data_IF_035046317425
#
_entry.id   IF_035046317425
#
_cell.length_a   1.000
_cell.length_b   1.000
_cell.length_c   1.000
_cell.angle_alpha   90.00
_cell.angle_beta   90.00
_cell.angle_gamma   90.00
#
_symmetry.space_group_name_H-M   'P 1'
#
loop_
_entity.id
_entity.type
_entity.pdbx_description
1 polymer ?
#
# COMPACT_ATOMS: atom_id res chain seq x y z
N UNK A 1 28.71 20.30 79.82
CA UNK A 1 28.99 21.66 78.17
C UNK A 1 29.06 20.09 77.65
N UNK A 2 28.04 19.95 76.53
CA UNK A 2 27.69 18.93 75.60
C UNK A 2 27.68 19.62 74.10
N UNK A 3 29.00 19.06 72.91
CA UNK A 3 28.45 19.93 72.01
C UNK A 3 28.13 18.65 71.35
N UNK A 4 27.16 18.71 69.88
CA UNK A 4 26.40 18.02 69.22
C UNK A 4 27.07 17.57 68.01
N UNK A 5 27.15 16.97 67.57
CA UNK A 5 27.46 16.29 66.63
C UNK A 5 26.56 17.14 65.12
N UNK A 6 27.41 17.82 63.72
CA UNK A 6 26.58 18.28 63.00
C UNK A 6 26.08 17.52 62.13
N UNK A 7 24.38 17.89 61.85
CA UNK A 7 23.79 16.55 60.46
C UNK A 7 24.20 16.70 59.02
N UNK A 8 24.60 15.98 58.49
CA UNK A 8 25.05 15.60 57.21
C UNK A 8 23.70 15.89 56.54
N UNK A 9 23.74 16.85 55.52
CA UNK A 9 22.92 16.85 54.43
C UNK A 9 22.54 15.89 53.79
N UNK A 10 21.70 15.61 53.37
CA UNK A 10 20.72 14.36 52.44
C UNK A 10 21.04 14.80 50.92
N UNK A 11 22.41 13.51 50.25
CA UNK A 11 22.87 13.69 49.20
C UNK A 11 21.66 13.52 48.25
N UNK A 12 22.20 14.24 47.17
CA UNK A 12 21.22 14.64 46.07
C UNK A 12 21.01 12.79 45.28
N UNK A 13 19.84 12.32 44.83
CA UNK A 13 19.44 11.58 44.03
C UNK A 13 19.90 11.55 42.81
N UNK A 14 20.58 10.79 42.54
CA UNK A 14 21.03 10.84 40.70
C UNK A 14 19.59 10.31 40.15
N UNK A 15 19.93 11.74 39.88
CA UNK A 15 18.34 11.75 38.38
C UNK A 15 18.89 10.97 37.44
N UNK A 16 18.27 9.44 37.36
CA UNK A 16 18.67 8.64 36.36
C UNK A 16 18.70 9.23 34.87
N UNK A 17 19.87 9.34 34.08
CA UNK A 17 19.58 10.12 32.51
C UNK A 17 18.56 9.27 32.08
N UNK A 18 17.76 9.36 31.70
CA UNK A 18 16.77 8.44 31.01
C UNK A 18 17.25 8.24 29.88
N UNK A 19 17.98 6.85 29.00
CA UNK A 19 18.48 6.88 27.66
C UNK A 19 17.57 7.47 26.87
N UNK A 20 18.52 8.21 26.00
CA UNK A 20 17.66 8.62 25.07
C UNK A 20 17.32 8.37 24.10
N UNK A 21 15.65 8.62 24.24
CA UNK A 21 14.62 8.26 23.11
C UNK A 21 15.12 7.90 21.24
N UNK A 22 14.75 6.50 21.18
CA UNK A 22 15.64 6.28 19.85
C UNK A 22 14.25 7.24 18.58
N UNK A 23 15.38 8.08 17.75
CA UNK A 23 15.35 8.41 16.55
C UNK A 23 14.94 7.50 15.34
N UNK A 24 13.63 7.50 15.03
CA UNK A 24 13.46 6.71 13.66
C UNK A 24 12.95 7.63 12.53
N UNK A 25 13.81 6.79 11.44
CA UNK A 25 13.79 7.44 9.84
C UNK A 25 13.23 6.59 8.95
N UNK A 26 12.04 7.17 8.54
CA UNK A 26 11.03 6.47 7.81
C UNK A 26 11.17 6.57 5.92
N UNK A 27 11.47 5.98 5.29
CA UNK A 27 11.61 6.27 3.73
C UNK A 27 10.51 5.56 3.27
N UNK A 28 9.55 5.03 3.97
CA UNK A 28 8.13 4.72 2.81
C UNK A 28 7.25 4.81 3.51
N UNK A 29 5.99 4.78 3.08
CA UNK A 29 4.40 5.05 3.21
C UNK A 29 4.07 4.30 4.46
N UNK A 30 4.03 2.64 3.51
CA UNK A 30 3.65 2.01 4.43
C UNK A 30 4.50 1.85 5.94
N UNK A 31 5.75 2.01 5.68
CA UNK A 31 6.60 1.87 7.28
C UNK A 31 5.84 2.84 8.08
N UNK A 32 5.70 4.23 7.33
CA UNK A 32 5.38 5.51 8.21
C UNK A 32 3.97 4.79 8.94
N UNK A 33 2.87 4.35 8.26
CA UNK A 33 1.76 3.71 8.92
C UNK A 33 1.79 2.78 9.86
N UNK A 34 2.80 1.78 9.44
CA UNK A 34 3.16 0.99 10.62
C UNK A 34 3.79 1.61 11.98
N UNK A 35 5.09 2.16 11.99
CA UNK A 35 4.90 3.31 13.04
C UNK A 35 4.24 3.90 13.61
N UNK A 36 3.07 4.24 13.10
CA UNK A 36 1.75 5.10 13.53
C UNK A 36 1.23 4.29 13.96
N UNK A 37 0.42 3.05 13.44
CA UNK A 37 -0.08 1.72 14.22
C UNK A 37 0.25 1.08 15.78
N UNK A 38 1.49 1.03 14.84
CA UNK A 38 2.01 0.54 16.43
C UNK A 38 2.01 1.59 17.58
N UNK A 39 1.59 3.25 17.56
CA UNK A 39 1.49 3.88 18.59
C UNK A 39 3.09 4.60 19.08
N UNK A 40 3.97 4.39 17.79
CA UNK A 40 5.54 5.11 18.36
C UNK A 40 5.54 6.54 17.28
N UNK A 41 4.72 6.44 16.53
CA UNK A 41 5.18 7.75 15.91
C UNK A 41 5.70 9.20 15.94
N UNK A 42 5.85 9.10 17.57
CA UNK A 42 6.40 10.23 18.18
C UNK A 42 7.82 10.16 18.20
N UNK A 43 8.31 8.47 17.71
CA UNK A 43 10.04 8.05 17.57
C UNK A 43 10.39 8.92 16.16
N UNK A 44 9.24 8.94 15.21
CA UNK A 44 9.84 9.42 14.07
C UNK A 44 10.45 10.72 14.00
N UNK A 45 11.73 10.92 12.95
CA UNK A 45 12.50 12.10 13.37
C UNK A 45 12.26 12.83 11.87
N UNK A 46 11.78 11.85 10.89
CA UNK A 46 12.28 12.15 9.67
C UNK A 46 10.91 11.40 8.82
N UNK A 47 10.63 11.72 7.82
CA UNK A 47 10.13 10.74 6.42
C UNK A 47 9.98 10.98 5.15
N UNK A 48 9.28 10.06 4.54
CA UNK A 48 9.42 10.11 3.10
C UNK A 48 8.42 11.15 2.41
N UNK A 49 8.75 12.00 1.29
CA UNK A 49 7.52 13.06 0.80
C UNK A 49 6.51 12.45 0.78
N UNK A 50 6.38 11.45 0.47
CA UNK A 50 4.87 10.90 -0.17
C UNK A 50 3.83 10.50 1.13
N UNK A 51 4.07 10.35 2.81
CA UNK A 51 3.48 10.63 3.70
C UNK A 51 2.74 11.39 3.85
N UNK A 52 1.82 11.14 4.13
CA UNK A 52 0.42 12.12 3.80
C UNK A 52 -0.77 12.43 5.13
N UNK A 53 0.13 12.17 6.34
CA UNK A 53 -0.62 12.21 7.50
C UNK A 53 -0.08 13.83 7.94
N UNK A 54 -1.44 14.37 8.34
CA UNK A 54 -1.29 15.70 8.46
C UNK A 54 -0.16 16.41 9.92
N UNK A 55 -0.49 15.23 10.98
CA UNK A 55 0.06 15.62 12.07
C UNK A 55 1.56 15.07 12.41
N UNK A 56 1.91 14.44 11.01
CA UNK A 56 3.58 13.76 10.56
C UNK A 56 4.39 15.37 9.40
N UNK A 57 3.31 16.23 9.05
CA UNK A 57 3.85 17.13 8.25
C UNK A 57 4.96 18.46 8.95
N UNK A 58 4.93 18.28 10.19
CA UNK A 58 6.27 18.81 11.30
C UNK A 58 7.40 17.93 10.72
N UNK A 59 7.15 16.87 10.30
CA UNK A 59 8.76 16.43 10.35
C UNK A 59 9.00 16.46 8.84
N UNK A 60 10.48 16.34 8.98
CA UNK A 60 11.48 16.89 7.85
C UNK A 60 11.08 15.51 6.44
N UNK A 61 10.46 15.66 5.33
CA UNK A 61 10.83 14.98 4.26
C UNK A 61 11.96 15.02 3.72
N UNK A 62 12.61 14.08 3.74
CA UNK A 62 14.27 13.64 3.33
C UNK A 62 14.16 12.76 2.05
N UNK A 63 13.12 12.56 1.19
CA UNK A 63 13.40 11.85 -0.03
C UNK A 63 12.17 13.22 -0.90
N UNK A 64 12.31 13.18 -2.38
CA UNK A 64 11.84 13.71 -3.09
C UNK A 64 11.94 13.26 -4.62
N UNK A 65 10.98 12.99 -4.99
CA UNK A 65 10.56 12.75 -6.92
C UNK A 65 11.97 13.32 -7.53
N UNK A 66 12.68 11.88 -8.29
CA UNK A 66 13.61 12.26 -9.20
C UNK A 66 12.79 12.38 -10.58
N UNK A 67 11.86 11.84 -10.91
CA UNK A 67 11.08 11.51 -12.16
C UNK A 67 10.18 12.24 -11.93
N UNK A 68 9.93 13.54 -12.58
CA UNK A 68 9.00 14.89 -12.78
C UNK A 68 7.71 14.25 -12.69
N UNK A 69 6.45 14.65 -12.83
CA UNK A 69 5.33 14.30 -13.65
C UNK A 69 5.33 14.06 -15.06
N UNK A 70 4.57 13.12 -15.16
CA UNK A 70 4.96 11.93 -16.78
C UNK A 70 4.01 10.80 -16.75
N UNK A 71 3.74 10.84 -18.03
CA UNK A 71 2.39 9.95 -18.80
C UNK A 71 2.93 8.26 -17.26
N UNK A 72 1.92 7.39 -17.26
CA UNK A 72 2.25 5.94 -16.93
C UNK A 72 3.11 5.47 -17.80
N UNK A 73 3.39 5.42 -19.10
CA UNK A 73 4.19 4.64 -19.90
C UNK A 73 6.03 5.16 -19.87
N UNK A 74 5.78 6.30 -20.00
CA UNK A 74 7.50 6.88 -19.48
C UNK A 74 7.83 6.79 -18.54
N UNK A 75 6.81 6.85 -17.57
CA UNK A 75 7.14 6.67 -15.67
C UNK A 75 7.42 4.81 -15.68
N UNK A 76 7.14 3.86 -16.21
CA UNK A 76 7.17 2.70 -16.28
C UNK A 76 8.63 2.14 -17.24
N UNK A 77 8.83 2.91 -18.20
CA UNK A 77 10.02 2.95 -19.29
C UNK A 77 11.24 4.03 -18.26
N UNK A 78 11.15 5.06 -17.35
CA UNK A 78 12.33 5.70 -16.52
C UNK A 78 12.42 4.43 -15.17
N UNK A 79 11.07 4.39 -14.55
CA UNK A 79 11.71 3.62 -13.07
C UNK A 79 12.14 2.15 -13.86
N UNK A 80 12.04 1.16 -14.89
CA UNK A 80 12.88 0.55 -15.53
C UNK A 80 14.41 0.71 -15.77
N UNK A 81 14.65 1.91 -16.29
CA UNK A 81 15.56 2.64 -16.25
C UNK A 81 16.88 2.60 -15.10
N UNK A 82 16.02 3.07 -14.33
CA UNK A 82 16.48 3.61 -13.18
C UNK A 82 17.00 2.18 -12.55
N UNK A 83 16.17 1.06 -12.52
CA UNK A 83 16.36 -0.33 -11.84
C UNK A 83 17.17 -0.99 -12.42
N UNK A 84 17.32 -0.94 -13.37
CA UNK A 84 18.48 -1.28 -14.42
C UNK A 84 20.19 -1.24 -14.85
N UNK A 85 20.08 0.35 -13.96
CA UNK A 85 21.55 0.94 -14.41
C UNK A 85 22.77 -0.08 -13.59
N UNK A 86 22.85 -0.76 -13.16
CA UNK A 86 23.55 -1.57 -12.37
C UNK A 86 24.99 -1.92 -12.73
N UNK A 87 24.73 -3.27 -13.49
CA UNK A 87 25.82 -3.57 -14.19
C UNK A 87 26.52 -2.86 -15.16
N UNK A 88 26.13 -1.53 -15.72
CA UNK A 88 26.92 -0.74 -16.15
C UNK A 88 27.34 0.20 -15.25
N UNK A 89 27.42 0.57 -14.27
CA UNK A 89 27.78 1.75 -13.65
C UNK A 89 29.13 1.63 -12.59
N UNK A 90 29.31 0.18 -12.02
CA UNK A 90 30.51 -0.21 -11.21
C UNK A 90 30.82 0.77 -10.16
N UNK A 91 31.66 0.10 -9.04
CA UNK A 91 31.30 0.15 -7.77
C UNK A 91 32.19 1.63 -7.39
N UNK A 92 32.63 2.53 -9.09
CA UNK A 92 33.66 3.27 -8.82
C UNK A 92 33.32 4.79 -7.89
N UNK A 93 32.20 5.21 -7.83
CA UNK A 93 31.53 6.39 -7.51
C UNK A 93 31.80 6.87 -5.81
N UNK A 94 31.92 5.68 -4.51
CA UNK A 94 32.04 6.00 -3.01
C UNK A 94 29.94 5.45 -2.86
N UNK A 95 29.85 5.52 -1.69
CA UNK A 95 28.80 5.66 -1.05
C UNK A 95 27.79 7.10 -1.48
N UNK A 96 28.03 7.90 -1.36
CA UNK A 96 27.45 9.29 -1.69
C UNK A 96 26.66 9.08 -3.27
N UNK A 97 27.25 8.14 -4.17
CA UNK A 97 26.75 7.99 -5.41
C UNK A 97 26.23 6.86 -5.84
N UNK A 98 25.96 5.77 -4.65
CA UNK A 98 25.29 4.88 -3.98
C UNK A 98 23.85 5.44 -3.80
N UNK A 99 23.67 6.31 -3.30
CA UNK A 99 22.70 7.04 -2.72
C UNK A 99 21.76 8.25 -3.81
N UNK A 100 22.94 8.78 -4.04
CA UNK A 100 22.37 9.60 -5.40
C UNK A 100 21.82 9.70 -6.45
N UNK A 101 22.95 8.58 -7.07
CA UNK A 101 23.09 8.00 -8.56
C UNK A 101 22.39 6.74 -8.87
N UNK A 102 22.08 6.32 -8.61
CA UNK A 102 21.61 4.37 -8.97
C UNK A 102 20.45 3.88 -7.55
N UNK A 103 19.17 3.33 -8.71
CA UNK A 103 18.98 2.65 -7.99
C UNK A 103 17.31 2.35 -7.70
N UNK A 104 17.06 3.99 -7.14
CA UNK A 104 15.83 4.76 -6.79
C UNK A 104 15.09 5.87 -7.56
N UNK A 105 13.54 5.82 -7.88
CA UNK A 105 13.00 7.17 -8.47
C UNK A 105 12.91 7.96 -7.80
N UNK A 106 13.62 7.83 -6.42
CA UNK A 106 13.81 9.24 -5.30
C UNK A 106 15.10 9.04 -5.35
N UNK A 107 15.54 10.67 -4.61
CA UNK A 107 16.61 11.15 -4.49
C UNK A 107 16.42 10.66 -2.31
N UNK A 108 16.97 11.04 -2.07
CA UNK A 108 17.57 11.09 -0.78
C UNK A 108 18.25 12.25 -0.11
N UNK A 109 18.10 13.18 0.30
CA UNK A 109 18.82 14.21 0.83
C UNK A 109 19.74 13.55 2.24
N UNK A 110 20.82 13.37 1.80
CA UNK A 110 22.17 12.98 2.20
C UNK A 110 22.34 13.55 3.72
N UNK A 111 22.52 14.95 3.31
CA UNK A 111 23.11 16.14 4.28
C UNK A 111 21.78 16.28 5.83
N UNK A 112 20.64 16.16 5.17
CA UNK A 112 19.69 16.13 6.19
C UNK A 112 19.65 14.99 6.95
N UNK A 113 19.74 13.63 6.21
CA UNK A 113 19.65 12.47 6.28
C UNK A 113 20.97 11.98 7.92
N UNK A 114 21.94 12.82 7.67
CA UNK A 114 23.46 12.77 8.59
C UNK A 114 22.97 13.78 9.70
N UNK A 115 22.03 14.98 9.49
CA UNK A 115 21.67 16.16 10.93
C UNK A 115 20.94 15.41 11.56
N UNK A 116 19.94 14.46 11.05
CA UNK A 116 19.02 13.81 11.57
C UNK A 116 19.27 12.86 12.62
N UNK A 117 20.52 12.20 12.51
CA UNK A 117 21.27 11.40 13.24
C UNK A 117 20.73 10.23 13.48
N UNK A 118 19.59 9.26 12.69
CA UNK A 118 18.59 8.34 13.20
C UNK A 118 19.34 7.01 13.69
N UNK A 119 18.82 6.37 15.24
CA UNK A 119 18.89 4.88 15.58
C UNK A 119 18.47 3.74 14.72
N UNK A 120 17.03 4.05 13.82
CA UNK A 120 16.65 3.24 13.35
C UNK A 120 16.00 3.79 11.96
N UNK A 121 16.58 3.09 10.75
CA UNK A 121 15.72 3.92 8.96
C UNK A 121 15.36 2.28 8.57
N UNK A 122 13.66 2.76 8.38
CA UNK A 122 13.15 1.58 7.94
C UNK A 122 12.91 2.01 5.97
N UNK A 123 13.47 1.38 5.67
CA UNK A 123 13.30 1.59 4.07
C UNK A 123 13.25 -0.07 3.28
N UNK A 124 13.08 0.26 2.15
CA UNK A 124 13.18 -1.04 1.21
C UNK A 124 13.94 -0.97 -0.09
N UNK A 125 15.12 -2.04 -0.12
CA UNK A 125 15.96 -1.80 -1.09
C UNK A 125 15.47 -3.11 -1.93
N UNK A 126 14.55 -1.71 -3.58
CA UNK A 126 14.79 -2.67 -4.80
C UNK A 126 16.07 -3.04 -5.52
N UNK A 127 15.84 -4.40 -6.44
CA UNK A 127 16.87 -4.68 -7.66
C UNK A 127 18.25 -4.32 -7.28
N UNK A 128 18.89 -4.56 -6.46
CA UNK A 128 20.29 -4.33 -5.81
C UNK A 128 21.66 -5.45 -7.02
N UNK A 129 20.54 -5.99 -7.66
CA UNK A 129 21.71 -6.71 -8.98
C UNK A 129 22.13 -8.15 -8.21
N UNK A 130 22.93 -8.79 -8.92
CA UNK A 130 23.80 -10.06 -7.88
C UNK A 130 25.05 -9.72 -7.46
N UNK A 131 25.11 -8.36 -7.43
CA UNK A 131 26.76 -7.61 -7.46
C UNK A 131 26.15 -6.94 -6.19
N UNK A 132 25.45 -6.38 -5.51
CA UNK A 132 24.80 -5.56 -4.75
C UNK A 132 23.87 -6.49 -3.43
N UNK A 133 24.83 -6.69 -2.13
CA UNK A 133 24.05 -7.24 -0.87
C UNK A 133 23.81 -6.23 -0.06
N UNK A 134 22.91 -5.98 0.59
CA UNK A 134 22.01 -4.89 2.00
C UNK A 134 23.33 -4.73 2.53
N UNK A 135 24.69 -5.68 2.56
CA UNK A 135 25.81 -5.24 3.30
C UNK A 135 26.40 -4.15 2.87
N UNK A 136 26.38 -3.79 1.63
CA UNK A 136 27.64 -2.79 0.99
C UNK A 136 26.51 -1.70 1.03
N UNK A 137 24.89 -1.89 1.15
CA UNK A 137 24.26 -0.39 1.47
C UNK A 137 24.55 0.03 2.89
N UNK A 138 24.82 -0.74 4.02
CA UNK A 138 25.24 -0.99 5.48
C UNK A 138 26.93 -0.09 5.64
N UNK A 139 27.66 -0.79 4.72
CA UNK A 139 28.84 -0.17 4.65
C UNK A 139 29.22 1.40 4.33
N UNK A 140 28.52 1.96 3.50
CA UNK A 140 28.32 3.40 2.50
C UNK A 140 27.29 4.02 3.33
N UNK A 141 26.64 3.59 3.99
CA UNK A 141 25.49 4.07 5.73
C UNK A 141 27.08 4.74 6.76
N UNK A 142 26.68 3.63 6.86
CA UNK A 142 28.33 3.63 8.27
C UNK A 142 28.84 4.74 8.12
N UNK A 143 29.80 4.49 7.03
CA UNK A 143 30.49 5.43 6.22
C UNK A 143 30.43 6.87 6.43
N UNK A 144 28.92 7.15 5.64
CA UNK A 144 28.11 8.59 5.35
C UNK A 144 27.94 9.13 6.81
N UNK A 145 27.42 8.52 8.00
CA UNK A 145 27.00 8.74 9.06
C UNK A 145 27.77 8.79 9.71
N UNK A 146 28.84 8.22 10.20
CA UNK A 146 30.24 8.16 11.64
C UNK A 146 29.80 7.05 12.36
N UNK A 147 28.69 6.50 12.17
CA UNK A 147 27.98 5.26 13.45
C UNK A 147 27.04 4.64 12.35
N UNK A 148 26.40 3.62 13.20
CA UNK A 148 25.62 2.32 12.41
C UNK A 148 24.42 2.00 12.96
N UNK A 149 23.18 3.27 12.06
CA UNK A 149 22.42 2.46 12.45
C UNK A 149 21.40 0.97 12.58
N UNK A 150 20.69 0.98 13.12
CA UNK A 150 19.70 -0.18 12.96
C UNK A 150 18.99 0.29 11.40
N UNK A 151 19.20 -0.69 10.23
CA UNK A 151 18.42 -0.37 9.11
C UNK A 151 17.45 -1.68 9.36
N UNK A 152 16.22 -1.37 9.13
CA UNK A 152 15.17 -2.56 8.59
C UNK A 152 14.52 -2.40 7.36
N UNK A 153 14.90 -3.38 6.76
CA UNK A 153 14.61 -4.04 5.06
C UNK A 153 13.46 -4.75 4.79
N UNK A 154 12.46 -3.74 4.60
CA UNK A 154 10.95 -4.65 4.28
C UNK A 154 11.28 -4.77 2.96
N UNK A 155 10.47 -6.03 2.84
CA UNK A 155 10.55 -6.55 1.52
C UNK A 155 9.55 -7.60 1.54
N UNK A 156 8.38 -7.59 2.30
CA UNK A 156 7.48 -8.47 2.12
C UNK A 156 6.73 -8.35 0.44
N UNK A 157 6.79 -9.74 0.13
CA UNK A 157 6.08 -10.02 -0.97
C UNK A 157 4.50 -10.46 -1.03
N UNK A 158 4.54 -11.29 0.03
CA UNK A 158 2.93 -11.95 0.40
C UNK A 158 3.06 -11.18 2.00
N UNK A 159 1.31 -11.65 2.16
CA UNK A 159 0.82 -11.26 3.62
C UNK A 159 1.37 -12.02 4.83
N UNK A 160 2.15 -12.59 4.69
CA UNK A 160 2.78 -13.43 5.86
C UNK A 160 4.31 -12.40 5.88
N UNK A 161 4.95 -12.16 4.84
CA UNK A 161 6.03 -11.55 4.72
C UNK A 161 5.56 -9.73 5.62
N UNK A 162 4.29 -9.38 5.31
CA UNK A 162 3.83 -7.93 5.66
C UNK A 162 3.57 -7.88 7.35
N UNK A 163 3.33 -8.79 7.55
CA UNK A 163 3.00 -8.92 9.24
C UNK A 163 4.40 -9.32 9.92
N UNK A 164 5.64 -10.12 9.30
CA UNK A 164 6.70 -9.97 9.24
C UNK A 164 7.74 -8.80 9.37
N UNK A 165 7.15 -7.98 8.33
CA UNK A 165 7.69 -6.64 8.21
C UNK A 165 7.34 -5.59 9.82
N UNK A 166 6.48 -5.76 10.12
CA UNK A 166 5.73 -4.96 11.09
C UNK A 166 6.28 -5.53 12.22
N UNK A 167 6.28 -7.02 12.12
CA UNK A 167 6.91 -7.54 13.34
C UNK A 167 8.86 -6.71 13.84
N UNK A 168 9.55 -6.88 12.43
CA UNK A 168 10.71 -6.21 12.56
C UNK A 168 10.71 -4.71 12.89
N UNK A 169 9.40 -3.98 12.23
CA UNK A 169 9.47 -2.56 13.03
C UNK A 169 9.23 -2.23 14.17
N UNK A 170 8.28 -3.68 14.92
CA UNK A 170 7.92 -3.46 16.17
C UNK A 170 9.16 -3.91 16.97
N UNK A 171 10.21 -4.62 16.79
CA UNK A 171 11.59 -5.60 17.58
C UNK A 171 12.50 -4.01 17.45
N UNK A 172 12.73 -3.41 16.56
CA UNK A 172 13.73 -2.30 16.28
C UNK A 172 13.30 -0.97 17.07
N UNK A 173 11.97 -1.14 17.34
CA UNK A 173 11.56 0.23 17.88
C UNK A 173 11.32 -0.39 19.41
N UNK A 174 11.66 -1.68 20.01
CA UNK A 174 11.66 -1.96 21.37
C UNK A 174 10.08 -2.10 21.88
N UNK A 175 8.91 -2.34 21.34
CA UNK A 175 7.77 -1.68 21.38
C UNK A 175 7.09 -2.97 22.74
N UNK A 176 8.43 -4.07 22.31
CA UNK A 176 7.49 -5.33 23.10
C UNK A 176 5.93 -6.02 23.06
N UNK A 177 5.66 -6.00 24.11
CA UNK A 177 4.31 -6.37 24.27
C UNK A 177 2.50 -5.76 23.77
N UNK A 178 3.57 -4.61 23.75
CA UNK A 178 2.31 -3.17 23.15
C UNK A 178 2.04 -3.73 21.33
N UNK A 179 3.76 -3.80 20.85
CA UNK A 179 3.45 -3.71 19.68
C UNK A 179 2.91 -4.82 19.03
N UNK A 180 3.48 -6.34 20.07
CA UNK A 180 2.88 -7.38 19.55
C UNK A 180 1.27 -7.23 19.54
N UNK A 181 0.70 -6.88 20.71
CA UNK A 181 -0.63 -6.52 20.80
C UNK A 181 -1.63 -5.38 19.76
N UNK A 182 -1.17 -4.80 19.58
CA UNK A 182 -1.44 -3.74 17.82
C UNK A 182 -1.26 -4.57 16.71
N UNK A 183 -0.37 -5.67 16.55
CA UNK A 183 -0.35 -6.20 15.43
C UNK A 183 -1.36 -7.35 15.45
N UNK A 184 -1.53 -8.13 16.43
CA UNK A 184 -2.63 -9.08 16.74
C UNK A 184 -4.18 -8.22 16.47
N UNK A 185 -3.92 -6.83 16.45
CA UNK A 185 -5.49 -6.31 16.70
C UNK A 185 -5.71 -5.75 15.03
N UNK A 186 -4.53 -5.77 14.49
CA UNK A 186 -5.04 -5.63 12.85
C UNK A 186 -4.87 -6.78 12.00
N UNK A 187 -5.03 -8.00 12.78
CA UNK A 187 -4.80 -8.95 12.13
C UNK A 187 -6.14 -9.66 12.52
N UNK A 188 -6.70 -9.34 13.97
CA UNK A 188 -8.31 -9.35 13.91
C UNK A 188 -9.24 -8.76 13.44
N UNK A 189 -9.09 -7.55 13.05
CA UNK A 189 -10.00 -6.28 11.97
C UNK A 189 -9.92 -6.74 10.66
N UNK A 190 -8.20 -7.43 10.03
CA UNK A 190 -8.48 -7.85 8.65
C UNK A 190 -9.55 -8.64 8.57
N UNK A 191 -9.09 -10.42 9.56
CA UNK A 191 -10.17 -11.46 9.89
C UNK A 191 -11.77 -11.07 9.91
N UNK A 192 -11.89 -10.15 10.57
CA UNK A 192 -13.40 -9.62 10.83
C UNK A 192 -14.02 -9.13 9.02
N UNK A 193 -13.24 -8.15 8.19
CA UNK A 193 -13.40 -7.47 7.09
C UNK A 193 -13.88 -8.83 6.20
N UNK A 194 -12.49 -10.46 6.48
CA UNK A 194 -12.55 -11.27 5.44
C UNK A 194 -13.97 -12.22 5.95
N UNK A 195 -14.58 -12.30 6.68
CA UNK A 195 -15.43 -12.32 7.13
C UNK A 195 -17.01 -12.10 6.89
N UNK A 196 -16.86 -10.96 6.31
CA UNK A 196 -17.47 -9.87 5.65
C UNK A 196 -17.89 -10.70 4.17
N UNK A 197 -17.06 -11.05 3.63
CA UNK A 197 -17.38 -11.88 2.31
C UNK A 197 -17.87 -13.32 2.46
N UNK A 198 -17.50 -14.46 4.05
CA UNK A 198 -18.07 -15.82 3.53
C UNK A 198 -19.80 -15.92 3.20
N UNK A 199 -19.65 -17.55 2.60
CA UNK A 199 -20.23 -17.81 1.73
C UNK A 199 -21.28 -17.20 0.80
N UNK A 200 -20.27 -15.83 0.41
CA UNK A 200 -21.24 -15.18 -0.94
C UNK A 200 -20.85 -15.68 -2.43
N UNK A 201 -21.49 -15.13 -2.95
CA UNK A 201 -20.68 -15.75 -4.77
C UNK A 201 -19.41 -15.13 -4.60
N UNK A 202 -18.66 -15.79 -5.48
CA UNK A 202 -17.66 -15.79 -5.92
C UNK A 202 -17.08 -15.61 -7.18
N UNK A 203 -17.37 -13.88 -7.30
CA UNK A 203 -16.69 -13.27 -8.65
C UNK A 203 -15.18 -13.45 -9.07
N UNK A 204 -15.50 -13.57 -10.81
CA UNK A 204 -13.95 -13.72 -11.02
C UNK A 204 -13.53 -11.82 -11.16
N UNK A 205 -12.19 -11.60 -10.14
CA UNK A 205 -11.94 -10.39 -10.54
C UNK A 205 -10.23 -9.69 -11.64
N UNK A 206 -10.48 -9.25 -11.82
CA UNK A 206 -8.93 -8.93 -12.50
C UNK A 206 -8.48 -7.78 -11.96
N UNK A 207 -7.35 -7.85 -11.25
CA UNK A 207 -6.76 -6.53 -10.24
C UNK A 207 -5.76 -6.06 -10.95
N UNK A 208 -5.67 -4.80 -12.23
CA UNK A 208 -4.72 -3.73 -12.75
C UNK A 208 -3.84 -2.86 -11.89
N UNK A 209 -2.65 -2.88 -11.63
CA UNK A 209 -2.05 -1.89 -10.79
C UNK A 209 -1.30 -0.97 -11.60
N UNK A 210 -0.91 -1.44 -13.04
CA UNK A 210 0.13 -0.23 -13.54
C UNK A 210 -1.44 -0.47 -15.02
N UNK A 211 -1.76 0.83 -15.93
CA UNK A 211 -2.78 1.03 -17.00
C UNK A 211 -1.96 0.82 -18.15
N UNK A 212 -0.62 1.15 -18.63
CA UNK A 212 0.51 1.02 -19.84
C UNK A 212 1.73 1.07 -19.26
N UNK A 213 2.61 -0.18 -19.66
CA UNK A 213 2.15 -1.10 -20.05
C UNK A 213 1.21 -2.17 -18.56
N UNK A 214 -0.07 -3.24 -19.30
CA UNK A 214 -1.00 -3.54 -18.39
C UNK A 214 0.17 -4.32 -17.15
N UNK A 215 -0.11 -4.08 -16.01
CA UNK A 215 0.18 -5.05 -15.25
C UNK A 215 -0.97 -5.85 -13.95
N UNK A 216 -1.21 -6.39 -14.06
CA UNK A 216 -1.62 -7.39 -13.57
C UNK A 216 -1.68 -7.53 -11.58
N UNK A 217 -1.91 -7.33 -10.31
CA UNK A 217 -1.49 -7.46 -9.14
C UNK A 217 -0.48 -8.51 -8.64
N UNK A 218 0.32 -8.01 -8.53
CA UNK A 218 1.21 -9.30 -7.75
C UNK A 218 1.14 -9.72 -6.08
N UNK A 219 2.12 -10.37 -5.35
CA UNK A 219 2.47 -10.25 -3.82
C UNK A 219 0.78 -10.58 -2.81
N UNK A 220 1.00 -10.11 -2.25
CA UNK A 220 -0.39 -10.15 -1.22
C UNK A 220 -1.75 -9.44 -1.92
N UNK A 221 -1.58 -8.95 -3.09
CA UNK A 221 -3.18 -8.55 -3.04
C UNK A 221 -4.13 -9.61 -3.58
N UNK A 222 -3.65 -10.36 -4.46
CA UNK A 222 -4.02 -11.76 -4.54
C UNK A 222 -4.43 -12.23 -3.43
N UNK A 223 -4.31 -12.57 -2.53
CA UNK A 223 -4.09 -13.01 -1.14
C UNK A 223 -5.98 -11.94 -0.32
N UNK A 224 -5.39 -11.03 -0.75
CA UNK A 224 -6.80 -10.21 -0.21
C UNK A 224 -7.72 -10.29 -1.43
N UNK A 225 -7.79 -10.27 -2.58
CA UNK A 225 -9.03 -11.12 -3.26
C UNK A 225 -9.82 -11.87 -2.72
N UNK A 226 -8.56 -13.16 -2.84
CA UNK A 226 -9.60 -14.49 -2.47
C UNK A 226 -9.65 -14.09 -0.78
N UNK A 227 -9.51 -13.21 0.70
CA UNK A 227 -10.40 -13.33 1.33
C UNK A 227 -11.41 -12.29 1.27
N UNK A 228 -11.38 -11.49 0.62
CA UNK A 228 -12.78 -11.09 -0.54
C UNK A 228 -13.86 -11.82 -0.81
N UNK A 229 -13.76 -13.32 -0.59
CA UNK A 229 -14.21 -13.90 -1.54
C UNK A 229 -14.55 -13.83 -2.53
N UNK A 230 -13.31 -13.61 -3.46
CA UNK A 230 -13.55 -13.40 -4.95
C UNK A 230 -12.36 -14.49 -5.26
N UNK A 231 -12.13 -14.34 -6.43
CA UNK A 231 -11.41 -15.38 -7.36
C UNK A 231 -10.33 -14.30 -8.08
N UNK A 232 -9.13 -13.90 -8.22
CA UNK A 232 -8.27 -13.42 -9.03
C UNK A 232 -8.07 -14.43 -10.01
N UNK A 233 -8.06 -13.61 -11.33
CA UNK A 233 -7.53 -14.10 -12.41
C UNK A 233 -6.52 -14.05 -13.38
N UNK A 234 -5.62 -13.30 -12.72
CA UNK A 234 -4.65 -12.55 -13.78
C UNK A 234 -3.50 -12.37 -12.51
N UNK A 235 -3.94 -12.19 -11.18
CA UNK A 235 -2.84 -11.92 -10.38
C UNK A 235 -2.09 -13.41 -9.68
N UNK A 236 -0.94 -13.04 -9.37
CA UNK A 236 0.22 -14.51 -9.28
C UNK A 236 0.83 -13.72 -7.48
N UNK A 237 1.27 -14.60 -6.38
CA UNK A 237 1.74 -14.59 -5.30
C UNK A 237 2.90 -13.79 -5.57
N UNK A 238 3.36 -14.87 -6.24
CA UNK A 238 4.91 -14.53 -6.45
C UNK A 238 5.27 -13.38 -6.82
N UNK A 239 4.81 -12.42 -7.85
CA UNK A 239 5.19 -10.99 -9.04
C UNK A 239 4.06 -10.46 -9.46
N UNK A 240 4.16 -9.16 -9.71
CA UNK A 240 3.28 -8.27 -10.89
C UNK A 240 3.71 -8.81 -12.22
N UNK A 241 2.97 -9.07 -12.63
CA UNK A 241 2.97 -9.63 -14.32
C UNK A 241 2.21 -8.62 -15.04
N UNK A 242 3.02 -8.85 -16.55
CA UNK A 242 2.41 -7.86 -17.64
C UNK A 242 1.37 -9.09 -18.30
N UNK A 243 0.37 -8.14 -18.59
CA UNK A 243 -0.45 -8.79 -19.42
C UNK A 243 -1.02 -8.22 -20.55
N UNK A 244 -1.92 -8.88 -21.38
CA UNK A 244 -2.34 -8.58 -22.90
C UNK A 244 -3.91 -7.94 -22.57
N UNK A 245 -4.65 -7.52 -23.92
CA UNK A 245 -5.67 -7.38 -23.64
C UNK A 245 -7.01 -8.63 -23.83
N UNK A 246 -6.20 -9.64 -24.77
CA UNK A 246 -6.66 -10.88 -24.73
C UNK A 246 -6.18 -11.31 -24.00
N UNK A 247 -5.45 -11.52 -23.20
CA UNK A 247 -5.83 -12.99 -21.99
C UNK A 247 -6.47 -12.12 -20.75
N UNK A 248 -6.80 -10.82 -20.89
CA UNK A 248 -7.76 -10.20 -19.73
C UNK A 248 -9.06 -10.62 -20.25
N UNK A 249 -9.35 -10.72 -21.84
CA UNK A 249 -10.66 -10.57 -21.74
C UNK A 249 -11.14 -12.22 -21.86
N UNK A 250 -10.05 -13.37 -22.07
CA UNK A 250 -10.10 -14.77 -22.51
C UNK A 250 -10.24 -15.45 -20.84
N UNK A 251 -9.72 -14.36 -19.65
CA UNK A 251 -10.26 -14.29 -18.04
C UNK A 251 -11.22 -14.27 -17.69
N UNK A 252 -12.16 -13.87 -18.74
CA UNK A 252 -13.82 -12.95 -18.47
C UNK A 252 -14.17 -12.80 -17.05
N UNK A 253 -13.08 -11.47 -16.83
CA UNK A 253 -13.45 -10.86 -15.41
C UNK A 253 -14.76 -10.48 -15.08
N UNK A 254 -15.63 -11.05 -14.01
CA UNK A 254 -17.08 -10.51 -13.65
C UNK A 254 -16.72 -9.01 -13.07
N UNK A 255 -15.57 -8.70 -12.51
CA UNK A 255 -14.98 -7.31 -12.03
C UNK A 255 -13.76 -7.14 -12.46
N UNK A 256 -13.64 -5.78 -12.87
CA UNK A 256 -12.15 -5.08 -13.45
C UNK A 256 -11.62 -4.21 -11.99
N UNK A 257 -10.98 -4.37 -11.45
CA UNK A 257 -10.21 -3.19 -10.48
C UNK A 257 -8.82 -2.62 -10.92
N UNK A 258 -9.45 -1.32 -10.91
CA UNK A 258 -8.04 -0.10 -10.92
C UNK A 258 -7.72 -0.02 -9.97
N UNK A 259 -6.46 -1.01 -9.14
CA UNK A 259 -5.79 0.10 -8.12
C UNK A 259 -4.27 0.06 -8.33
N UNK A 260 -4.45 1.35 -9.50
CA UNK A 260 -3.07 1.88 -9.66
C UNK A 260 -2.25 2.49 -8.76
N UNK A 261 -1.31 2.16 -8.57
CA UNK A 261 -0.09 2.61 -7.85
C UNK A 261 0.68 3.59 -8.00
N UNK A 262 0.23 4.90 -7.09
CA UNK A 262 0.83 6.15 -7.00
C UNK A 262 -0.11 7.14 -7.87
N UNK A 263 -1.33 6.69 -8.00
CA UNK A 263 -2.51 7.86 -8.43
C UNK A 263 -3.54 7.76 -7.65
N UNK A 264 -3.63 8.64 -7.38
CA UNK A 264 -5.05 9.36 -6.08
C UNK A 264 -6.15 9.12 -6.99
N UNK A 265 -7.51 8.82 -5.94
CA UNK A 265 -8.53 8.50 -6.92
C UNK A 265 -8.94 8.94 -8.30
N UNK A 266 -9.18 10.17 -8.51
CA UNK A 266 -9.78 11.49 -9.52
C UNK A 266 -8.62 10.66 -10.28
N UNK A 267 -7.35 10.68 -10.18
CA UNK A 267 -6.19 10.59 -11.21
C UNK A 267 -6.59 9.25 -11.75
N UNK A 268 -6.50 8.01 -10.99
CA UNK A 268 -6.86 6.63 -11.06
C UNK A 268 -8.07 6.02 -12.26
N UNK A 269 -9.00 7.07 -11.93
CA UNK A 269 -10.45 7.32 -12.66
C UNK A 269 -10.14 7.63 -14.04
N UNK A 270 -9.63 8.69 -14.66
CA UNK A 270 -9.39 9.11 -15.64
C UNK A 270 -8.40 7.95 -15.77
N UNK A 271 -7.13 8.23 -15.88
CA UNK A 271 -6.35 6.69 -16.59
C UNK A 271 -7.25 5.32 -16.54
N UNK A 272 -7.87 5.01 -15.60
CA UNK A 272 -8.77 3.55 -15.77
C UNK A 272 -9.84 3.62 -16.95
N UNK A 273 -10.06 4.64 -17.83
CA UNK A 273 -11.18 5.12 -18.77
C UNK A 273 -10.38 5.27 -19.71
N UNK A 274 -9.25 5.89 -19.72
CA UNK A 274 -8.39 5.59 -21.19
C UNK A 274 -7.85 4.28 -21.18
N UNK A 275 -7.83 3.43 -19.98
CA UNK A 275 -6.87 1.86 -20.63
C UNK A 275 -8.54 1.31 -20.79
N UNK A 276 -9.61 1.66 -20.30
CA UNK A 276 -10.65 0.56 -20.84
C UNK A 276 -11.28 1.06 -22.25
N UNK A 277 -10.69 1.39 -22.70
CA UNK A 277 -11.05 2.45 -24.27
C UNK A 277 -10.09 2.04 -25.40
N UNK A 278 -8.54 1.76 -24.74
CA UNK A 278 -7.81 1.40 -25.09
C UNK A 278 -7.41 -0.65 -25.35
N UNK A 279 -8.27 -0.76 -24.64
CA UNK A 279 -8.49 -2.43 -24.10
C UNK A 279 -9.52 -2.98 -24.84
N UNK A 280 -10.80 -2.30 -25.02
CA UNK A 280 -11.79 -2.38 -25.96
C UNK A 280 -11.39 -2.20 -27.46
N UNK A 281 -10.54 -0.91 -27.55
CA UNK A 281 -9.67 -0.59 -29.10
C UNK A 281 -9.01 -2.24 -29.27
N UNK A 282 -7.99 -2.72 -28.90
CA UNK A 282 -7.13 -3.63 -28.81
C UNK A 282 -7.43 -5.11 -29.06
N UNK A 283 -9.04 -5.25 -28.52
CA UNK A 283 -9.68 -6.36 -28.36
C UNK A 283 -10.55 -6.51 -30.23
N UNK A 284 -10.26 -5.67 -30.98
CA UNK A 284 -11.01 -5.63 -31.92
C UNK A 284 -12.45 -4.78 -32.73
N UNK A 285 -12.24 -3.61 -31.35
CA UNK A 285 -13.33 -2.51 -31.36
C UNK A 285 -14.51 -3.21 -31.22
N UNK A 286 -15.74 -2.64 -31.22
CA UNK A 286 -17.33 -2.47 -30.99
C UNK A 286 -18.20 -4.11 -31.07
N UNK A 287 -17.52 -4.78 -32.09
CA UNK A 287 -18.36 -6.11 -32.19
C UNK A 287 -17.74 -7.29 -32.10
N UNK A 288 -16.36 -7.56 -31.10
CA UNK A 288 -15.93 -8.51 -30.55
C UNK A 288 -16.55 -9.02 -29.75
N UNK A 289 -16.39 -10.23 -29.64
CA UNK A 289 -16.87 -11.28 -28.28
C UNK A 289 -15.84 -11.22 -26.77
N UNK A 290 -14.36 -10.51 -27.42
CA UNK A 290 -13.77 -9.87 -26.21
C UNK A 290 -14.11 -8.51 -25.31
N UNK A 291 -14.63 -7.58 -26.58
CA UNK A 291 -14.52 -6.13 -26.27
C UNK A 291 -15.81 -6.46 -25.78
N UNK A 292 -16.68 -7.12 -25.89
CA UNK A 292 -18.57 -7.55 -25.41
C UNK A 292 -18.05 -7.92 -23.83
N UNK A 293 -17.33 -8.57 -23.48
CA UNK A 293 -16.60 -9.54 -22.11
C UNK A 293 -16.15 -7.98 -21.31
N UNK A 294 -15.25 -7.21 -21.73
CA UNK A 294 -14.89 -6.15 -21.61
C UNK A 294 -15.67 -5.28 -20.79
N UNK A 295 -16.53 -4.91 -21.39
CA UNK A 295 -17.77 -4.02 -21.37
C UNK A 295 -18.76 -4.33 -20.50
N UNK A 296 -18.84 -5.39 -20.21
CA UNK A 296 -20.04 -6.50 -19.17
C UNK A 296 -19.18 -6.41 -17.70
N UNK A 297 -18.27 -6.63 -17.69
CA UNK A 297 -17.38 -6.15 -16.25
C UNK A 297 -17.54 -5.36 -15.37
N UNK A 298 -18.06 -5.65 -14.41
CA UNK A 298 -17.90 -4.31 -13.56
C UNK A 298 -17.03 -3.32 -13.05
N UNK A 299 -16.62 -2.12 -13.16
CA UNK A 299 -15.45 -1.34 -13.01
C UNK A 299 -15.35 -0.58 -12.20
N UNK A 300 -14.53 -0.75 -10.93
CA UNK A 300 -14.15 -0.56 -9.30
C UNK A 300 -12.74 0.46 -9.73
N UNK A 301 -12.86 1.72 -9.42
CA UNK A 301 -11.76 1.81 -9.61
C UNK A 301 -11.29 2.82 -7.86
N UNK A 302 -9.68 2.33 -7.40
CA UNK A 302 -9.46 2.62 -6.17
C UNK A 302 -8.48 3.57 -5.53
N UNK A 303 -8.02 4.31 -4.99
CA UNK A 303 -7.21 5.03 -4.52
C UNK A 303 -5.66 4.69 -4.30
N UNK A 304 -5.15 4.65 -5.60
CA UNK A 304 -3.71 3.98 -5.41
C UNK A 304 -2.58 4.35 -4.64
N UNK A 305 -3.03 5.24 -4.40
CA UNK A 305 -1.80 6.09 -3.82
C UNK A 305 -1.43 5.02 -2.08
N UNK A 306 -2.60 4.75 -1.83
CA UNK A 306 -3.33 3.84 0.05
C UNK A 306 -3.27 2.70 -0.63
N UNK A 307 -4.51 2.23 -1.02
CA UNK A 307 -4.58 1.12 -1.05
C UNK A 307 -3.88 0.14 -2.35
N UNK A 308 -4.00 -0.74 -2.11
CA UNK A 308 -3.27 -2.01 -2.46
C UNK A 308 -1.70 -1.42 -3.21
N UNK A 309 -1.71 0.15 -2.22
CA UNK A 309 0.45 -0.09 -2.58
C UNK A 309 1.26 0.52 -1.34
N UNK A 310 0.43 0.01 -0.12
CA UNK A 310 1.05 0.60 1.14
C UNK A 310 0.96 -0.60 2.12
N UNK A 311 2.06 -1.81 2.16
CA UNK A 311 2.17 -2.84 2.90
C UNK A 311 2.43 -2.59 4.29
N UNK A 312 1.05 -3.07 5.32
CA UNK A 312 1.38 -2.90 6.82
C UNK A 312 -0.03 -2.56 6.77
N UNK A 313 -0.66 -1.67 8.06
CA UNK A 313 -1.81 -1.33 8.35
C UNK A 313 -2.95 -1.22 7.39
N UNK A 314 -2.65 -0.35 5.91
CA UNK A 314 -3.49 0.06 5.01
C UNK A 314 -3.89 -1.91 4.33
N UNK A 315 -3.83 -3.07 4.32
CA UNK A 315 -4.50 -4.11 4.39
C UNK A 315 -5.78 -3.89 4.75
N UNK A 316 -5.51 -3.48 5.79
CA UNK A 316 -7.09 -3.54 6.40
C UNK A 316 -8.57 -2.79 5.62
N UNK A 317 -7.97 -1.51 5.04
CA UNK A 317 -8.85 -0.42 4.29
C UNK A 317 -9.23 -1.51 2.98
N UNK A 318 -7.79 -1.79 2.25
CA UNK A 318 -7.60 -2.19 0.93
C UNK A 318 -8.79 -3.81 0.89
N UNK A 319 -8.68 -4.53 2.18
CA UNK A 319 -9.85 -5.36 2.32
C UNK A 319 -11.21 -5.00 2.37
N UNK A 320 -11.20 -4.10 3.03
CA UNK A 320 -12.52 -3.28 3.73
C UNK A 320 -13.39 -2.66 2.41
N UNK A 321 -12.30 -2.30 1.23
CA UNK A 321 -12.64 -1.84 0.04
C UNK A 321 -13.40 -2.94 -0.91
N UNK A 322 -12.41 -3.88 -0.98
CA UNK A 322 -13.21 -5.02 -1.74
C UNK A 322 -14.27 -5.62 -1.08
N UNK A 323 -13.87 -6.15 -0.43
CA UNK A 323 -15.42 -6.34 0.60
C UNK A 323 -16.99 -5.48 0.39
N UNK A 324 -16.71 -3.99 0.54
CA UNK A 324 -17.82 -2.81 0.20
C UNK A 324 -17.94 -2.88 -0.96
N UNK A 325 -17.27 -3.03 -2.04
CA UNK A 325 -17.19 -2.71 -3.54
C UNK A 325 -17.63 -4.52 -3.96
N UNK A 326 -17.42 -5.31 -3.71
CA UNK A 326 -17.68 -6.74 -4.21
C UNK A 326 -18.93 -6.83 -3.79
N UNK A 327 -19.46 -7.10 -2.80
CA UNK A 327 -20.73 -7.29 -2.07
C UNK A 327 -21.44 -6.20 -1.21
N UNK A 328 -21.59 -5.37 -1.92
CA UNK A 328 -22.02 -4.07 -1.00
C UNK A 328 -23.63 -4.13 -0.32
N UNK A 329 -24.71 -5.36 -0.54
CA UNK A 329 -25.28 -5.49 0.38
C UNK A 329 -24.99 -6.18 2.10
N UNK A 330 -23.43 -6.05 2.07
CA UNK A 330 -23.09 -6.68 2.89
C UNK A 330 -22.89 -6.51 4.50
N UNK A 331 -21.60 -4.90 4.18
CA UNK A 331 -21.48 -4.23 5.06
C UNK A 331 -21.03 -3.11 4.19
N UNK A 332 -21.32 -2.05 4.87
CA UNK A 332 -20.89 -0.61 4.58
C UNK A 332 -19.93 0.13 5.76
N UNK A 333 -18.55 -0.12 4.85
CA UNK A 333 -17.28 0.43 5.45
C UNK A 333 -17.19 2.23 4.84
N UNK A 334 -18.24 2.77 4.17
CA UNK A 334 -18.03 3.89 4.27
C UNK A 334 -16.73 4.58 3.34
N UNK A 335 -15.91 3.72 2.45
CA UNK A 335 -15.04 4.12 1.92
C UNK A 335 -15.62 4.43 0.26
N UNK A 336 -16.67 3.96 -0.23
CA UNK A 336 -17.15 4.52 -1.44
C UNK A 336 -17.26 6.02 -1.51
N UNK A 337 -16.60 6.77 -2.96
CA UNK A 337 -15.97 8.36 -2.82
C UNK A 337 -14.85 8.78 -1.98
N UNK A 338 -14.66 7.60 -1.42
CA UNK A 338 -13.28 8.36 -0.75
C UNK A 338 -12.03 7.01 -0.65
N UNK A 339 -12.28 5.90 -1.22
CA UNK A 339 -11.21 5.16 -1.45
C UNK A 339 -11.44 4.00 -2.17
N UNK A 340 -12.38 4.06 -3.03
CA UNK A 340 -13.11 3.26 -4.40
C UNK A 340 -14.00 4.36 -4.49
N UNK A 341 -14.61 3.85 -5.98
CA UNK A 341 -15.72 4.24 -6.63
C UNK A 341 -16.01 3.27 -8.01
N UNK A 342 -17.26 3.40 -7.99
CA UNK A 342 -17.63 2.66 -9.45
C UNK A 342 -17.66 3.20 -10.44
N UNK A 343 -17.18 2.84 -11.90
CA UNK A 343 -17.04 3.64 -13.02
C UNK A 343 -18.23 3.18 -13.46
N UNK A 344 -18.96 3.73 -13.91
CA UNK A 344 -20.61 3.75 -15.21
C UNK A 344 -19.78 3.54 -16.62
N UNK A 345 -21.07 2.17 -16.59
CA UNK A 345 -20.67 1.51 -17.92
C UNK A 345 -20.89 2.61 -19.09
N UNK A 346 -19.93 1.88 -20.03
CA UNK A 346 -19.41 2.67 -21.09
C UNK A 346 -20.87 3.04 -21.94
N UNK A 347 -21.23 3.96 -22.45
CA UNK A 347 -22.00 4.02 -23.26
C UNK A 347 -22.37 3.01 -24.11
N UNK A 348 -23.62 2.16 -24.07
CA UNK A 348 -23.38 1.12 -24.92
C UNK A 348 -23.53 -0.28 -23.93
N UNK A 349 -23.43 -0.19 -22.98
CA UNK A 349 -23.06 -1.35 -22.04
C UNK A 349 -24.68 -1.93 -21.52
N UNK A 350 -25.23 -2.56 -22.32
CA UNK A 350 -26.69 -3.05 -22.12
C UNK A 350 -26.61 -3.14 -20.56
N UNK A 351 -27.93 -2.51 -19.70
CA UNK A 351 -28.14 -2.72 -18.52
C UNK A 351 -28.52 -4.63 -17.84
N UNK A 352 -27.91 -5.73 -17.65
CA UNK A 352 -28.25 -6.53 -16.53
C UNK A 352 -28.99 -6.18 -15.90
N UNK A 353 -30.33 -5.89 -15.88
CA UNK A 353 -31.49 -5.72 -15.49
C UNK A 353 -31.12 -6.82 -13.86
N UNK A 354 -31.22 -5.97 -12.99
CA UNK A 354 -30.83 -6.45 -11.95
C UNK A 354 -32.34 -6.44 -11.34
N UNK A 355 -32.63 -7.68 -10.63
CA UNK A 355 -33.58 -8.63 -10.46
C UNK A 355 -34.44 -7.68 -9.61
N UNK A 356 -36.15 -7.27 -9.84
CA UNK A 356 -36.62 -5.93 -9.20
C UNK A 356 -37.01 -6.74 -7.87
N UNK A 357 -37.03 -5.97 -7.08
CA UNK A 357 -37.04 -5.87 -5.83
C UNK A 357 -38.64 -6.17 -5.48
N UNK A 358 -39.07 -7.45 -5.24
CA UNK A 358 -40.71 -6.99 -5.43
C UNK A 358 -41.31 -6.58 -4.74
N UNK A 359 -42.31 -5.71 -4.28
CA UNK A 359 -42.88 -4.87 -3.36
C UNK A 359 -43.86 -5.98 -3.12
N UNK A 360 -43.85 -6.26 -1.59
CA UNK A 360 -44.86 -6.73 -1.03
C UNK A 360 -46.42 -6.16 -1.34
N UNK A 361 -46.65 -6.44 -2.18
CA UNK A 361 -48.51 -5.66 -2.13
C UNK A 361 -49.20 -5.79 -0.68
N UNK A 362 -49.44 -4.71 -0.23
CA UNK A 362 -50.25 -4.73 0.88
C UNK A 362 -51.80 -4.62 0.40
N UNK A 363 -52.20 -5.94 -0.07
CA UNK A 363 -53.55 -5.92 -0.24
C UNK A 363 -54.65 -5.82 0.79
N UNK A 364 -55.44 -4.38 0.48
CA UNK A 364 -56.82 -3.46 1.06
C UNK A 364 -57.61 -5.01 1.49
N UNK A 365 -58.32 -4.92 2.50
CA UNK A 365 -59.26 -5.67 2.63
C UNK A 365 -60.30 -4.81 2.36
N UNK A 366 -61.30 -4.42 1.80
CA UNK A 366 -62.40 -3.98 1.42
C UNK A 366 -63.83 -4.72 1.87
N UNK A 367 -64.23 -5.07 2.88
CA UNK A 367 -64.84 -5.78 3.52
C UNK A 367 -66.48 -5.02 3.67
N UNK A 368 -67.32 -4.31 2.82
CA UNK A 368 -68.33 -4.21 3.04
C UNK A 368 -70.02 -5.02 2.92
N UNK A 369 -70.88 -4.89 3.96
CA UNK A 369 -72.15 -5.27 3.99
C UNK A 369 -72.62 -6.59 3.78
N UNK A 370 -73.14 -7.13 4.62
CA UNK A 370 -74.72 -7.57 4.83
C UNK A 370 -75.14 -7.13 6.36
N UNK A 371 -76.44 -7.04 6.29
CA UNK A 371 -77.57 -6.22 7.23
C UNK A 371 -77.44 -5.35 8.04
#
# INVERSE_FOLDING_TARGET
MQRKPSAKAPGATPVAASLPALRVLSLLPGATDTVRALGAADLLVGRTHECDWPELQRLPAITSDKLGPMQPADLDAAMSACSGALPTLGWCGGGAALLDQGLSPYRTDVERLAELRPDVILTQMQGLGPDLSPDHFLVALEQLLGYRPVVVHLAALEMEGVWADMRAISEALKLGREGAAAIQGLQRRLQAASEGARGRHRPRVAVVQWPDPLFAAGGWVPQLVEMAGARDVLGRVEEAATFTAQQLADARPDVLVFGLCGFGLAESQRLAAQALEQLTAACGGGSSAAAEALRRARVIVTDGLRVFSRPGPWLIPSLEVLVEALHGEAQGYGHEGRLWALMPPSPGAVAATAPTRGSAGIGGVAGGAAT
#
